data_IF_834667272303
#
_entry.id   IF_834667272303
#
_cell.length_a   1.000
_cell.length_b   1.000
_cell.length_c   1.000
_cell.angle_alpha   90.00
_cell.angle_beta   90.00
_cell.angle_gamma   90.00
#
_symmetry.space_group_name_H-M   'P 1'
#
loop_
_entity.id
_entity.type
_entity.pdbx_description
1 polymer ?
#
# COMPACT_ATOMS: atom_id res chain seq x y z
N UNK A 1 -1.38 20.17 -0.83
CA UNK A 1 -1.65 19.79 -2.01
C UNK A 1 -2.11 18.72 -2.35
N UNK A 2 -3.35 18.51 -3.38
CA UNK A 2 -3.62 17.16 -3.89
C UNK A 2 -2.37 16.33 -4.42
N UNK A 3 -2.82 15.06 -4.24
CA UNK A 3 -2.04 13.95 -4.80
C UNK A 3 -2.44 13.40 -5.45
N UNK A 4 -1.62 13.52 -6.90
CA UNK A 4 -1.77 13.23 -8.58
C UNK A 4 -0.76 12.34 -8.65
N UNK A 5 -1.48 10.81 -8.48
CA UNK A 5 -0.39 9.63 -8.92
C UNK A 5 0.10 10.17 -10.57
N UNK A 6 1.29 8.93 -10.45
CA UNK A 6 2.01 8.67 -12.01
C UNK A 6 1.41 8.56 -12.98
N UNK A 7 1.32 9.03 -13.99
CA UNK A 7 0.28 8.40 -15.48
C UNK A 7 0.89 7.40 -15.93
N UNK A 8 2.01 6.54 -16.06
CA UNK A 8 2.62 5.83 -16.42
C UNK A 8 2.83 4.74 -15.32
N UNK A 9 1.94 4.86 -13.81
CA UNK A 9 1.82 3.89 -13.13
C UNK A 9 1.94 2.17 -13.32
N UNK A 10 1.21 1.95 -14.30
CA UNK A 10 0.91 0.80 -14.84
C UNK A 10 1.98 0.46 -15.79
N UNK A 11 2.34 0.78 -16.25
CA UNK A 11 3.16 0.57 -17.73
C UNK A 11 4.40 -0.57 -17.42
N UNK A 12 4.67 -0.45 -16.09
CA UNK A 12 6.58 -1.48 -15.92
C UNK A 12 5.74 -2.55 -14.87
N UNK A 13 4.55 -2.22 -13.94
CA UNK A 13 4.55 -3.27 -13.11
C UNK A 13 4.25 -4.39 -13.66
N UNK A 14 4.44 -5.83 -13.33
CA UNK A 14 3.51 -7.18 -14.11
C UNK A 14 2.67 -7.49 -12.54
N UNK A 15 1.28 -7.80 -13.83
CA UNK A 15 0.09 -7.98 -12.85
C UNK A 15 -0.22 -9.67 -12.99
N UNK A 16 0.33 -10.60 -12.14
CA UNK A 16 -0.31 -11.97 -12.07
C UNK A 16 -1.61 -12.12 -11.58
N UNK A 17 -2.26 -13.11 -12.28
CA UNK A 17 -3.59 -13.50 -11.77
C UNK A 17 -3.54 -14.27 -10.57
N UNK A 18 -4.57 -14.50 -10.05
CA UNK A 18 -4.41 -15.57 -8.33
C UNK A 18 -5.11 -16.59 -9.10
N UNK A 19 -4.84 -17.33 -8.64
CA UNK A 19 -5.09 -19.20 -9.62
C UNK A 19 -5.96 -18.72 -10.85
N UNK A 20 -7.04 -19.40 -10.64
CA UNK A 20 -8.37 -19.61 -11.78
C UNK A 20 -9.19 -18.27 -11.82
N UNK A 21 -8.88 -17.30 -10.66
CA UNK A 21 -9.73 -16.30 -10.73
C UNK A 21 -9.32 -14.92 -11.54
N UNK A 22 -10.32 -14.20 -11.72
CA UNK A 22 -10.30 -12.88 -11.99
C UNK A 22 -9.63 -11.76 -11.49
N UNK A 23 -8.47 -11.97 -10.60
CA UNK A 23 -8.02 -10.96 -10.11
C UNK A 23 -7.03 -11.15 -10.29
N UNK A 24 -6.17 -10.04 -10.79
CA UNK A 24 -4.41 -9.93 -10.52
C UNK A 24 -3.99 -8.82 -9.55
N UNK A 25 -3.01 -9.79 -8.76
CA UNK A 25 -2.32 -8.79 -7.88
C UNK A 25 -0.71 -8.12 -8.76
N UNK A 26 -0.39 -7.13 -8.30
CA UNK A 26 0.70 -6.72 -8.98
C UNK A 26 2.25 -7.80 -8.21
N UNK A 27 3.19 -7.56 -9.08
CA UNK A 27 4.16 -8.63 -9.09
C UNK A 27 4.58 -8.35 -7.08
N UNK A 28 4.27 -7.25 -6.59
CA UNK A 28 5.27 -6.54 -5.81
C UNK A 28 3.91 -5.89 -4.71
N UNK A 29 3.83 -6.63 -3.63
CA UNK A 29 2.38 -5.76 -2.56
C UNK A 29 2.99 -5.26 -1.65
N UNK A 30 2.53 -4.33 -1.16
CA UNK A 30 2.96 -3.66 -0.29
C UNK A 30 2.15 -4.69 1.22
N UNK A 31 2.85 -4.61 2.10
CA UNK A 31 2.19 -5.15 3.57
C UNK A 31 2.80 -3.72 4.53
N UNK A 32 1.92 -3.26 5.52
CA UNK A 32 1.82 -2.33 6.66
C UNK A 32 1.66 -3.14 8.14
N UNK A 33 2.15 -3.54 7.85
CA UNK A 33 2.85 -4.64 9.63
C UNK A 33 3.74 -3.69 10.14
N UNK A 34 4.60 -3.38 9.87
CA UNK A 34 5.59 -2.37 10.38
C UNK A 34 5.37 -1.24 9.48
N UNK A 35 5.90 0.22 10.43
CA UNK A 35 5.79 1.53 9.56
C UNK A 35 4.54 2.42 9.65
N UNK A 36 3.64 1.86 9.93
CA UNK A 36 2.06 2.40 9.47
C UNK A 36 1.24 2.42 10.87
N UNK A 37 1.82 2.65 12.17
CA UNK A 37 1.62 2.87 13.51
C UNK A 37 1.97 4.15 13.82
N UNK A 38 1.24 4.46 15.00
CA UNK A 38 1.22 5.91 15.70
C UNK A 38 2.60 6.11 15.92
N UNK A 39 3.63 5.43 16.55
CA UNK A 39 4.97 5.22 16.15
C UNK A 39 6.35 5.56 15.32
N UNK A 40 5.16 5.87 14.42
CA UNK A 40 5.80 6.66 12.61
C UNK A 40 5.37 7.75 12.32
N UNK A 41 6.19 9.06 11.70
CA UNK A 41 5.46 10.31 11.44
C UNK A 41 4.65 10.13 10.20
N UNK A 42 3.18 10.19 10.57
CA UNK A 42 1.97 9.76 8.90
C UNK A 42 2.80 10.23 7.50
N UNK A 43 3.62 11.16 7.25
CA UNK A 43 4.05 11.86 7.02
C UNK A 43 4.81 11.01 5.97
N UNK A 44 5.53 10.15 6.30
CA UNK A 44 6.47 9.11 6.09
C UNK A 44 5.16 7.95 5.41
N UNK A 45 4.30 7.74 5.98
CA UNK A 45 3.37 6.65 5.86
C UNK A 45 3.19 7.14 4.64
N UNK A 46 2.51 8.11 4.66
CA UNK A 46 1.72 8.76 2.79
C UNK A 46 2.26 9.02 2.11
N UNK A 47 3.90 9.19 2.33
CA UNK A 47 5.06 9.17 0.94
C UNK A 47 5.10 7.50 0.61
N UNK A 48 5.54 6.57 1.20
CA UNK A 48 5.71 5.20 1.37
C UNK A 48 4.48 4.65 0.22
N UNK A 49 3.37 4.98 0.53
CA UNK A 49 1.75 4.45 0.18
C UNK A 49 1.84 5.08 -1.06
N UNK A 50 1.95 6.29 -1.36
CA UNK A 50 2.01 6.99 -2.76
C UNK A 50 3.36 6.44 -3.69
N UNK A 51 4.30 6.54 -2.96
CA UNK A 51 5.73 5.96 -3.96
C UNK A 51 5.25 4.83 -4.50
N UNK A 52 4.71 3.94 -3.52
CA UNK A 52 4.06 2.37 -3.79
C UNK A 52 3.35 2.26 -5.04
N UNK A 53 2.00 3.49 -4.83
CA UNK A 53 1.22 3.33 -5.94
C UNK A 53 1.87 3.72 -7.50
N UNK A 54 2.41 5.13 -7.25
CA UNK A 54 3.13 5.66 -8.54
C UNK A 54 4.25 4.42 -9.08
N UNK A 55 4.23 2.97 -8.69
CA UNK A 55 5.19 2.26 -9.06
C UNK A 55 3.94 1.26 -9.65
N UNK A 56 2.81 1.45 -9.55
CA UNK A 56 1.96 0.58 -9.97
C UNK A 56 1.40 -0.88 -8.86
N UNK A 57 2.34 -0.50 -7.46
CA UNK A 57 1.27 -1.45 -6.29
C UNK A 57 0.16 -1.28 -6.16
N UNK A 58 -0.56 -1.77 -6.64
CA UNK A 58 -2.20 -1.75 -5.81
C UNK A 58 -3.06 -2.52 -5.12
N UNK A 59 -1.38 -3.60 -4.42
CA UNK A 59 -2.31 -4.61 -3.28
C UNK A 59 -1.89 -3.65 -1.95
N UNK A 60 -2.58 -3.02 -1.14
CA UNK A 60 -2.33 -3.35 0.30
C UNK A 60 -2.82 -3.96 1.19
N UNK A 61 -1.77 -4.62 1.61
CA UNK A 61 -2.12 -5.97 2.79
C UNK A 61 -2.15 -5.13 4.51
N UNK A 62 -3.18 -5.96 4.84
CA UNK A 62 -3.54 -5.21 6.08
C UNK A 62 -3.78 -6.41 7.61
N UNK A 63 -3.77 -5.98 8.48
CA UNK A 63 -4.38 -6.71 9.68
C UNK A 63 -4.59 -5.97 10.91
N UNK A 64 -5.74 -6.57 11.84
CA UNK A 64 -6.32 -6.00 13.00
C UNK A 64 -5.50 -5.55 13.85
N UNK A 65 -4.16 -6.26 14.04
CA UNK A 65 -3.31 -5.86 15.37
C UNK A 65 -2.40 -5.04 14.92
N UNK A 66 -2.03 -5.18 13.28
CA UNK A 66 -1.20 -3.89 12.86
C UNK A 66 -0.73 -2.37 13.44
N UNK A 67 0.77 -1.94 14.14
CA UNK A 67 0.44 -1.04 14.36
C UNK A 67 2.07 -0.91 14.92
N UNK A 68 2.51 -0.45 16.31
CA UNK A 68 2.24 0.26 17.31
C UNK A 68 1.24 1.14 17.46
N UNK A 69 0.13 1.34 18.39
CA UNK A 69 -0.83 0.35 18.99
C UNK A 69 -2.02 -0.28 17.68
N UNK A 70 -2.33 -1.30 18.60
CA UNK A 70 -3.12 -2.51 17.65
C UNK A 70 -4.42 -1.22 16.68
N UNK A 71 -4.57 -1.63 15.44
CA UNK A 71 -5.37 -0.95 14.96
C UNK A 71 -4.52 0.22 14.55
N UNK A 72 -4.05 1.04 15.22
CA UNK A 72 -3.38 2.14 14.58
C UNK A 72 -3.17 2.32 12.94
N UNK A 73 -2.80 1.31 12.17
CA UNK A 73 -2.17 1.18 10.77
C UNK A 73 -3.29 0.73 9.36
N UNK A 74 -4.46 0.17 10.26
CA UNK A 74 -5.66 0.58 9.60
C UNK A 74 -6.41 1.74 9.81
N UNK A 75 -6.21 2.20 10.67
CA UNK A 75 -6.58 3.90 11.15
C UNK A 75 -5.78 4.95 10.41
N UNK A 76 -4.86 4.93 10.50
CA UNK A 76 -4.01 5.43 9.55
C UNK A 76 -3.89 5.42 7.92
N UNK A 77 -4.38 4.40 7.34
CA UNK A 77 -4.60 4.42 5.86
C UNK A 77 -5.84 4.39 6.01
N UNK A 78 -6.85 4.43 6.30
CA UNK A 78 -8.17 4.81 6.22
C UNK A 78 -8.33 6.46 6.16
#
# INVERSE_FOLDING_TARGET
MTFLPADDRYDAMPYRRVGVSGLRLPAVSLGLWHNFGDDRAFGVQREILRRAFDLGVTHFDLANNYGPPYGSAETNFG
#
